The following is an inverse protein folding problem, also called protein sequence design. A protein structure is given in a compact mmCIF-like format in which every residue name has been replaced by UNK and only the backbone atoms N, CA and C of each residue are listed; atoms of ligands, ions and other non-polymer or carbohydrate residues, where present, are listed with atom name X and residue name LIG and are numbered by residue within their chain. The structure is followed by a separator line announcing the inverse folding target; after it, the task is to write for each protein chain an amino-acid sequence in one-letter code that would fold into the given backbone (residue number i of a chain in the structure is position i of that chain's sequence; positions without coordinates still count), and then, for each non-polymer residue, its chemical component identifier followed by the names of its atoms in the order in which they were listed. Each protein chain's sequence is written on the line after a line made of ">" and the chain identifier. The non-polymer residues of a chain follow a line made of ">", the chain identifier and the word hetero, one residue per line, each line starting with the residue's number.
data_IF_137677798575
#
_entry.id   IF_137677798575
#
_cell.length_a   1.000
_cell.length_b   1.000
_cell.length_c   1.000
_cell.angle_alpha   90.00
_cell.angle_beta   90.00
_cell.angle_gamma   90.00
#
_symmetry.space_group_name_H-M   'P 1'
#
loop_
_entity.id
_entity.type
_entity.pdbx_description
1 polymer ?
#
# COMPACT_ATOMS: atom_id res chain seq x y z
N UNK A 1 4.29 37.35 -11.28
CA UNK A 1 2.90 36.82 -10.50
C UNK A 1 3.79 36.46 -9.41
N UNK A 2 3.77 36.97 -8.20
CA UNK A 2 4.66 36.78 -6.70
C UNK A 2 3.54 35.99 -5.98
N UNK A 3 4.54 34.70 -5.93
CA UNK A 3 3.64 33.65 -5.45
C UNK A 3 3.33 33.92 -3.95
N UNK A 4 2.29 34.06 -3.39
CA UNK A 4 1.93 35.09 -1.99
C UNK A 4 2.62 33.35 -1.39
N UNK A 5 3.02 33.50 -0.39
CA UNK A 5 3.58 32.67 0.90
C UNK A 5 2.58 31.59 1.61
N UNK A 6 1.43 32.51 1.42
CA UNK A 6 -0.01 31.82 1.91
C UNK A 6 -0.14 30.92 1.10
N UNK A 7 0.01 30.77 0.15
CA UNK A 7 0.01 29.15 -0.81
C UNK A 7 0.48 28.37 -1.23
N UNK A 8 1.62 28.51 -0.50
CA UNK A 8 2.71 26.98 0.12
C UNK A 8 2.84 26.47 0.79
N UNK A 9 2.16 24.75 0.78
CA UNK A 9 1.76 24.06 1.74
C UNK A 9 2.92 23.34 1.68
N UNK A 10 2.89 22.81 3.57
CA UNK A 10 4.31 21.74 3.65
C UNK A 10 3.38 20.39 3.87
N UNK A 11 3.79 19.33 2.87
CA UNK A 11 3.14 17.72 3.21
C UNK A 11 4.17 16.61 3.15
N UNK A 12 4.56 15.55 3.29
CA UNK A 12 4.93 14.32 3.52
C UNK A 12 4.64 13.52 1.97
N UNK A 13 5.52 13.46 1.43
CA UNK A 13 6.00 12.19 0.05
C UNK A 13 6.06 10.73 0.65
N UNK A 14 5.36 10.04 0.56
CA UNK A 14 5.25 8.44 0.94
C UNK A 14 5.32 8.25 2.30
N UNK A 15 6.05 7.08 2.56
CA UNK A 15 5.39 6.31 4.26
C UNK A 15 6.18 6.94 5.21
N UNK A 16 5.89 7.36 6.37
CA UNK A 16 7.25 7.57 7.53
C UNK A 16 7.37 6.43 7.80
N UNK A 17 8.09 6.73 8.82
CA UNK A 17 9.61 5.62 9.49
C UNK A 17 8.64 4.89 10.93
N UNK A 18 8.39 3.80 10.67
CA UNK A 18 7.64 3.09 11.42
C UNK A 18 8.06 2.61 12.99
N UNK A 19 7.64 3.00 13.83
CA UNK A 19 8.25 3.05 15.24
C UNK A 19 8.31 1.72 15.64
N UNK A 20 9.26 1.15 16.38
CA UNK A 20 9.60 -0.14 17.03
C UNK A 20 8.30 -0.86 17.90
N UNK A 21 7.92 -0.09 18.49
CA UNK A 21 6.46 -0.88 18.56
C UNK A 21 5.61 -1.40 17.42
N UNK A 22 5.16 -0.67 16.37
CA UNK A 22 4.22 -1.17 15.43
C UNK A 22 5.65 -2.55 14.99
N UNK A 23 6.71 -1.68 14.81
CA UNK A 23 7.43 -3.08 13.80
C UNK A 23 7.42 -4.70 14.57
N UNK A 24 7.44 -4.43 15.78
CA UNK A 24 7.18 -5.59 17.41
C UNK A 24 6.11 -6.34 16.73
N UNK A 25 5.00 -5.30 16.76
CA UNK A 25 3.39 -5.69 16.65
C UNK A 25 3.19 -6.97 15.86
N UNK A 26 3.55 -6.46 14.48
CA UNK A 26 3.75 -7.13 13.59
C UNK A 26 4.34 -8.31 13.03
N UNK A 27 5.70 -8.19 13.73
CA UNK A 27 6.23 -9.85 13.77
C UNK A 27 5.37 -10.55 14.87
N UNK A 28 5.03 -9.82 15.80
CA UNK A 28 4.12 -11.12 16.71
C UNK A 28 2.51 -11.31 16.12
N UNK A 29 2.02 -10.25 15.75
CA UNK A 29 1.01 -10.77 14.53
C UNK A 29 1.33 -11.89 13.97
N UNK A 30 2.39 -12.01 13.05
CA UNK A 30 2.80 -12.96 11.71
C UNK A 30 3.10 -13.92 12.35
N UNK A 31 3.27 -14.47 13.47
CA UNK A 31 3.99 -15.35 14.79
C UNK A 31 2.67 -15.85 15.34
N UNK A 32 1.46 -15.63 15.39
CA UNK A 32 0.65 -15.89 15.93
C UNK A 32 0.15 -15.70 17.67
N UNK A 33 1.40 -14.54 17.77
CA UNK A 33 1.04 -14.24 19.18
C UNK A 33 0.20 -12.94 20.08
N UNK A 34 -0.13 -12.26 18.70
CA UNK A 34 -0.59 -11.07 18.79
C UNK A 34 -1.73 -11.18 17.31
N UNK A 35 -3.10 -10.94 17.92
CA UNK A 35 -4.10 -10.82 17.05
C UNK A 35 -4.42 -9.72 16.13
N UNK A 36 -5.22 -9.64 15.48
CA UNK A 36 -5.07 -8.72 14.31
C UNK A 36 -6.36 -7.30 15.46
N UNK A 37 -6.85 -7.51 16.09
CA UNK A 37 -7.51 -6.84 16.75
C UNK A 37 -6.42 -5.66 17.62
N UNK A 38 -6.04 -6.22 17.96
CA UNK A 38 -4.48 -6.12 18.99
C UNK A 38 -3.01 -5.35 18.10
N UNK A 39 -3.09 -5.78 16.94
CA UNK A 39 -2.43 -5.20 15.52
C UNK A 39 -2.86 -4.09 15.20
N UNK A 40 -3.99 -3.91 15.20
CA UNK A 40 -5.15 -2.41 14.33
C UNK A 40 -5.17 -1.40 15.74
N UNK A 41 -4.49 -2.02 16.69
CA UNK A 41 -4.87 -1.38 18.10
C UNK A 41 -3.24 -0.57 18.34
N UNK A 42 -2.48 -1.16 17.85
CA UNK A 42 -0.70 -0.81 17.69
C UNK A 42 -0.88 0.48 16.57
N UNK A 43 -1.47 0.06 15.25
CA UNK A 43 -1.56 0.78 14.26
C UNK A 43 -1.92 1.97 14.55
N UNK A 44 -3.21 1.77 15.21
CA UNK A 44 -4.54 3.25 15.79
C UNK A 44 -2.93 4.13 16.44
N UNK A 45 -3.00 3.49 17.63
CA UNK A 45 -1.84 4.19 18.42
C UNK A 45 -0.33 4.81 17.62
N UNK A 46 0.43 4.31 16.84
CA UNK A 46 1.28 5.20 15.82
C UNK A 46 0.30 5.89 14.89
N UNK A 47 -0.36 5.99 14.15
CA UNK A 47 -0.83 6.92 13.34
C UNK A 47 -1.11 8.01 13.65
N UNK A 48 -2.35 8.12 15.32
CA UNK A 48 -2.37 9.42 16.26
C UNK A 48 -1.22 9.66 16.81
N UNK A 49 0.21 9.26 16.89
CA UNK A 49 1.26 9.76 17.59
C UNK A 49 1.69 10.30 15.65
N UNK A 50 1.82 9.83 14.52
CA UNK A 50 2.30 10.40 14.07
C UNK A 50 1.90 11.75 13.50
N UNK A 51 0.26 11.80 13.65
CA UNK A 51 -0.76 13.02 13.23
C UNK A 51 -0.19 14.22 14.00
N UNK A 52 -0.37 13.59 15.61
CA UNK A 52 0.35 14.48 16.24
C UNK A 52 1.57 15.50 15.86
N UNK A 53 2.73 14.07 15.89
CA UNK A 53 4.24 14.97 14.90
C UNK A 53 4.18 15.77 14.06
N UNK A 54 3.44 15.25 13.34
CA UNK A 54 3.08 16.64 12.04
C UNK A 54 2.41 17.45 11.82
N UNK A 55 1.75 17.40 12.94
CA UNK A 55 1.12 19.07 13.46
C UNK A 55 1.98 19.92 14.12
N UNK A 56 2.55 19.60 15.30
CA UNK A 56 3.89 19.90 15.84
C UNK A 56 5.06 20.88 15.07
N UNK A 57 5.52 20.13 14.19
CA UNK A 57 5.93 20.43 12.98
C UNK A 57 5.47 21.28 12.01
N UNK A 58 4.30 22.35 12.13
CA UNK A 58 3.63 22.60 11.62
C UNK A 58 3.34 21.99 9.48
N UNK A 59 2.94 20.89 9.59
CA UNK A 59 2.75 20.23 8.74
C UNK A 59 1.40 20.41 8.29
N UNK A 60 0.70 20.94 6.84
CA UNK A 60 -0.49 22.04 6.48
C UNK A 60 -1.23 20.51 6.36
N UNK A 61 -0.78 19.02 5.58
CA UNK A 61 -1.41 18.06 4.97
C UNK A 61 -0.79 17.08 5.68
N UNK A 62 -1.64 16.59 6.43
CA UNK A 62 -1.05 14.95 7.66
C UNK A 62 -1.52 13.81 6.63
N UNK A 63 -0.76 12.58 6.91
CA UNK A 63 -1.28 11.13 6.70
C UNK A 63 -0.89 10.24 7.73
N UNK A 64 -1.37 9.23 7.25
CA UNK A 64 -1.09 8.15 8.48
C UNK A 64 -0.06 7.45 8.39
N UNK A 65 0.82 8.01 7.58
CA UNK A 65 2.14 7.13 7.53
C UNK A 65 2.67 6.08 7.04
N UNK A 66 1.44 5.72 6.24
CA UNK A 66 1.22 4.04 5.50
C UNK A 66 1.42 3.24 6.15
N UNK A 67 1.10 3.19 8.00
CA UNK A 67 1.44 2.58 8.76
C UNK A 67 0.47 1.45 9.07
N UNK A 68 -0.48 0.95 8.44
CA UNK A 68 -1.17 -0.21 8.07
C UNK A 68 -0.83 -0.83 6.97
N UNK A 69 -0.34 -0.54 5.97
CA UNK A 69 0.76 -1.28 4.57
C UNK A 69 1.78 -2.13 5.05
N UNK A 70 2.24 -3.18 4.57
CA UNK A 70 3.20 -3.79 4.97
C UNK A 70 4.09 -3.26 3.88
N UNK A 71 4.10 -2.65 2.48
CA UNK A 71 4.67 -1.90 1.80
C UNK A 71 3.41 -0.70 0.74
N UNK A 72 4.04 -0.14 0.09
CA UNK A 72 3.58 1.11 -1.34
C UNK A 72 2.76 0.04 -1.89
N UNK A 73 3.08 -1.08 -2.53
CA UNK A 73 2.36 -1.72 -3.29
C UNK A 73 0.76 -3.10 -2.33
N UNK A 74 0.87 -2.67 -1.66
CA UNK A 74 -0.25 -3.52 -0.57
C UNK A 74 -0.93 -2.43 -0.31
N UNK A 75 -2.28 -3.20 -0.15
CA UNK A 75 -4.09 -2.10 0.03
C UNK A 75 -4.93 -2.57 -0.78
N UNK A 76 -4.20 -2.44 -1.83
CA UNK A 76 -5.01 -2.80 -3.23
C UNK A 76 -5.83 -4.20 -3.31
N UNK A 77 -4.81 -5.24 -2.93
CA UNK A 77 -4.69 -6.51 -3.07
C UNK A 77 -5.75 -7.03 -1.76
N UNK A 78 -5.66 -6.60 -0.89
CA UNK A 78 -6.26 -6.58 0.73
C UNK A 78 -7.94 -6.46 0.62
N UNK A 79 -8.36 -5.19 -1.03
CA UNK A 79 -9.58 -4.93 -0.68
C UNK A 79 -9.94 -5.66 -1.92
N UNK A 80 -9.64 -6.18 -3.25
CA UNK A 80 -9.40 -6.54 -4.21
C UNK A 80 -9.73 -7.85 -4.45
N UNK A 81 -10.35 -8.73 -4.92
CA UNK A 81 -10.86 -10.03 -5.31
C UNK A 81 -9.50 -10.41 -6.52
N UNK A 82 -9.37 -11.62 -6.57
CA UNK A 82 -8.01 -12.25 -8.22
C UNK A 82 -7.02 -11.82 -7.59
N UNK A 83 -6.87 -11.58 -6.69
CA UNK A 83 -5.43 -11.52 -6.30
C UNK A 83 -4.80 -12.85 -5.72
N UNK A 84 -4.10 -13.49 -6.06
CA UNK A 84 -3.31 -14.59 -5.12
C UNK A 84 -1.73 -13.98 -4.48
N UNK A 85 -1.03 -15.16 -4.01
CA UNK A 85 0.54 -14.61 -3.11
C UNK A 85 1.20 -15.37 -4.31
N UNK A 86 1.82 -14.45 -5.09
CA UNK A 86 3.13 -15.36 -5.81
C UNK A 86 4.33 -14.28 -5.74
N UNK A 87 5.21 -14.71 -6.99
CA UNK A 87 6.66 -14.18 -7.02
C UNK A 87 6.80 -13.16 -8.08
N UNK A 88 7.30 -12.17 -7.79
CA UNK A 88 7.47 -11.19 -8.78
C UNK A 88 8.47 -11.17 -9.40
N UNK A 89 8.88 -10.85 -10.75
CA UNK A 89 10.00 -10.48 -11.47
C UNK A 89 10.95 -9.73 -10.22
N UNK A 90 12.18 -9.92 -10.35
CA UNK A 90 12.88 -9.06 -9.99
C UNK A 90 13.01 -7.84 -10.37
N UNK A 91 12.61 -6.68 -9.55
CA UNK A 91 12.68 -5.56 -9.53
C UNK A 91 14.28 -4.96 -9.91
N UNK A 92 14.44 -4.50 -11.46
CA UNK A 92 15.56 -3.72 -11.71
C UNK A 92 15.97 -2.29 -10.79
N UNK A 93 16.83 -2.74 -9.56
CA UNK A 93 17.11 -1.99 -8.80
C UNK A 93 18.62 -1.65 -9.72
N UNK A 94 19.35 -0.56 -10.40
CA UNK A 94 20.22 -0.42 -10.36
C UNK A 94 20.71 0.10 -8.80
N UNK A 95 21.43 -1.42 -8.34
CA UNK A 95 22.59 -0.81 -6.92
C UNK A 95 23.92 0.61 -7.91
N UNK A 96 24.30 0.55 -7.04
CA UNK A 96 25.52 1.58 -7.30
C UNK A 96 26.69 0.94 -7.96
N UNK A 97 26.64 -0.81 -7.91
CA UNK A 97 27.67 -1.55 -8.43
C UNK A 97 27.58 -1.79 -10.02
N UNK A 98 26.02 -1.21 -10.77
CA UNK A 98 25.50 -2.08 -11.68
C UNK A 98 25.32 -3.04 -12.15
N UNK A 99 25.63 -4.01 -10.99
CA UNK A 99 25.06 -5.26 -11.32
C UNK A 99 24.06 -6.06 -10.82
N UNK A 100 23.03 -5.94 -11.98
CA UNK A 100 21.80 -6.10 -11.62
C UNK A 100 21.42 -7.42 -11.58
N UNK A 101 22.08 -8.64 -11.63
CA UNK A 101 21.74 -9.96 -11.30
C UNK A 101 21.73 -10.19 -9.75
N UNK A 102 20.90 -10.79 -9.23
CA UNK A 102 20.52 -11.64 -8.18
C UNK A 102 19.78 -10.95 -7.22
N UNK A 103 18.91 -9.87 -7.71
CA UNK A 103 17.94 -9.63 -6.52
C UNK A 103 17.18 -11.20 -6.11
N UNK A 104 16.74 -10.88 -4.86
CA UNK A 104 15.98 -12.27 -4.71
C UNK A 104 14.41 -11.83 -5.10
N UNK A 105 13.89 -12.75 -5.40
CA UNK A 105 12.27 -12.70 -5.70
C UNK A 105 11.71 -12.17 -4.96
N UNK A 106 10.69 -10.80 -5.52
CA UNK A 106 10.15 -10.19 -4.49
C UNK A 106 8.52 -10.81 -4.27
N UNK A 107 8.55 -11.79 -2.83
CA UNK A 107 6.79 -12.17 -2.91
C UNK A 107 5.67 -10.82 -2.78
N UNK A 108 4.82 -11.03 -3.80
CA UNK A 108 3.89 -9.82 -4.07
C UNK A 108 2.41 -10.75 -3.98
N UNK A 109 1.39 -9.55 -4.76
CA UNK A 109 0.29 -10.47 -5.13
C UNK A 109 -0.08 -10.17 -6.67
N UNK A 110 -0.34 -11.55 -7.43
CA UNK A 110 -0.19 -11.72 -8.80
C UNK A 110 -1.62 -11.62 -8.89
N UNK A 111 -2.23 -11.09 -10.58
CA UNK A 111 -3.20 -11.31 -10.95
C UNK A 111 -3.92 -12.90 -11.26
N UNK A 112 -4.54 -13.59 -10.32
CA UNK A 112 -5.09 -14.86 -10.80
C UNK A 112 -6.84 -14.78 -11.54
N UNK A 113 -7.15 -14.45 -11.16
CA UNK A 113 -8.58 -13.67 -12.13
C UNK A 113 -9.25 -12.97 -12.19
N UNK A 114 -10.32 -12.62 -12.10
CA UNK A 114 -10.94 -11.19 -12.60
C UNK A 114 -10.86 -10.38 -11.66
N UNK A 115 -10.37 -8.93 -11.85
CA UNK A 115 -10.38 -7.85 -10.38
C UNK A 115 -11.61 -7.70 -10.19
N UNK A 116 -12.11 -7.70 -8.92
CA UNK A 116 -13.59 -7.63 -8.12
C UNK A 116 -13.23 -6.18 -7.09
N UNK A 117 -13.49 -5.33 -7.14
CA UNK A 117 -13.58 -4.46 -5.54
C UNK A 117 -14.38 -4.89 -4.45
N UNK A 118 -13.98 -5.42 -3.67
CA UNK A 118 -15.02 -5.42 -2.64
C UNK A 118 -15.41 -4.13 -1.48
N UNK A 119 -14.59 -3.65 -1.00
CA UNK A 119 -14.46 -2.63 -0.57
C UNK A 119 -13.38 -1.02 -1.05
N UNK A 120 -14.32 0.16 -0.61
CA UNK A 120 -13.17 1.20 -1.53
C UNK A 120 -12.20 1.13 -1.05
N UNK A 121 -11.09 1.14 -1.71
CA UNK A 121 -9.32 1.23 -2.12
C UNK A 121 -9.36 2.42 -0.89
N UNK A 122 -8.40 2.05 -0.04
CA UNK A 122 -7.88 3.27 1.55
C UNK A 122 -9.30 3.54 2.18
N UNK A 123 -9.98 2.98 2.16
CA UNK A 123 -11.65 3.49 2.99
C UNK A 123 -11.43 3.53 4.43
N UNK A 124 -11.01 2.85 5.08
CA UNK A 124 -11.02 2.44 6.29
C UNK A 124 -9.51 3.59 6.71
N UNK A 125 -8.46 3.79 6.10
CA UNK A 125 -7.72 4.79 6.32
C UNK A 125 -8.22 6.02 5.90
N UNK A 126 -8.58 6.67 5.10
CA UNK A 126 -9.49 8.01 5.06
C UNK A 126 -10.39 7.97 5.92
N UNK A 127 -11.73 6.87 6.25
CA UNK A 127 -12.38 7.07 7.50
C UNK A 127 -11.61 7.47 9.01
N UNK A 128 -10.61 6.74 9.32
CA UNK A 128 -10.11 7.13 10.33
C UNK A 128 -8.92 8.50 10.74
N UNK A 129 -8.82 8.93 9.11
CA UNK A 129 -7.87 10.04 9.38
C UNK A 129 -9.42 11.10 9.48
N UNK A 130 -10.13 11.23 8.55
CA UNK A 130 -11.70 12.35 8.98
C UNK A 130 -12.07 12.03 10.31
N UNK A 131 -11.64 11.16 10.85
CA UNK A 131 -12.04 10.69 12.33
C UNK A 131 -11.13 12.03 13.48
N UNK A 132 -9.82 11.72 13.16
CA UNK A 132 -8.96 11.57 14.07
C UNK A 132 -7.84 13.08 13.71
N UNK A 133 -7.39 13.84 12.07
CA UNK A 133 -7.60 14.33 11.95
C UNK A 133 -7.55 15.76 12.00
N UNK A 134 -7.87 16.92 12.35
CA UNK A 134 -8.11 18.12 12.69
C UNK A 134 -7.76 19.12 11.50
N UNK A 135 -7.24 18.76 10.46
CA UNK A 135 -6.67 19.60 9.38
C UNK A 135 -6.79 18.80 7.90
N UNK A 136 -6.07 19.34 7.17
CA UNK A 136 -5.83 18.90 5.90
C UNK A 136 -5.18 17.16 5.89
N UNK A 137 -5.77 16.58 5.13
CA UNK A 137 -5.02 15.18 5.20
C UNK A 137 -4.79 14.16 3.72
N UNK A 138 -4.49 13.85 3.47
CA UNK A 138 -4.10 12.92 2.40
C UNK A 138 -4.06 11.79 2.37
N UNK A 139 -4.75 10.17 1.77
CA UNK A 139 -4.35 9.34 1.42
C UNK A 139 -3.78 8.41 0.44
N UNK A 140 -2.34 7.70 0.44
CA UNK A 140 -1.84 7.64 -0.89
C UNK A 140 -2.39 5.97 -1.32
N UNK A 141 -2.33 6.44 -2.79
CA UNK A 141 -2.46 5.07 -3.54
C UNK A 141 -1.87 4.47 -4.66
N UNK A 142 -1.53 3.65 -4.78
CA UNK A 142 -0.53 2.84 -6.03
C UNK A 142 -1.34 3.50 -7.05
N UNK A 143 -0.72 3.83 -8.18
CA UNK A 143 -0.44 4.32 -9.31
C UNK A 143 -1.26 2.94 -10.49
N UNK A 144 -2.10 2.87 -10.75
CA UNK A 144 -2.66 1.75 -11.83
C UNK A 144 -2.16 2.39 -13.02
N UNK A 145 -1.23 2.93 -13.36
CA UNK A 145 -0.50 2.78 -14.96
C UNK A 145 0.78 1.63 -14.55
N UNK A 146 1.11 0.94 -13.77
CA UNK A 146 1.83 -0.19 -13.91
C UNK A 146 1.35 -1.47 -14.03
N UNK A 147 1.89 -1.80 -15.18
CA UNK A 147 1.12 -3.59 -16.08
C UNK A 147 1.16 -4.20 -14.86
N UNK A 148 -0.16 -4.51 -13.96
CA UNK A 148 -0.21 -5.55 -12.75
C UNK A 148 0.72 -6.91 -13.82
N UNK A 149 1.38 -7.88 -13.35
CA UNK A 149 2.30 -8.87 -13.49
C UNK A 149 0.83 -9.79 -13.61
N UNK A 150 0.48 -10.67 -15.03
CA UNK A 150 -0.70 -11.49 -15.47
C UNK A 150 0.37 -12.50 -15.95
N UNK A 151 -0.20 -13.70 -14.79
CA UNK A 151 0.50 -15.34 -14.81
C UNK A 151 0.09 -15.74 -16.38
N UNK A 152 0.57 -16.19 -16.32
CA UNK A 152 0.67 -17.43 -18.10
C UNK A 152 -0.44 -18.08 -18.23
N UNK A 153 -0.81 -18.57 -16.59
CA UNK A 153 -1.82 -19.46 -16.60
C UNK A 153 -3.26 -18.70 -17.28
N UNK A 154 -3.52 -17.00 -17.20
CA UNK A 154 -5.03 -16.90 -17.33
C UNK A 154 -4.93 -16.32 -19.36
N UNK A 155 -3.61 -16.66 -19.98
CA UNK A 155 -3.27 -16.75 -21.15
C UNK A 155 -3.82 -17.95 -22.02
N UNK A 156 -4.11 -19.46 -21.38
CA UNK A 156 -4.60 -20.17 -21.79
C UNK A 156 -5.92 -20.48 -21.35
N UNK A 157 -6.51 -19.92 -20.91
CA UNK A 157 -7.97 -19.87 -21.06
C UNK A 157 -9.32 -18.32 -22.02
N UNK A 158 -7.98 -18.32 -22.84
CA UNK A 158 -8.97 -17.51 -24.05
C UNK A 158 -8.80 -18.29 -25.33
N UNK A 159 -8.73 -19.44 -25.19
CA UNK A 159 -8.81 -20.26 -26.98
C UNK A 159 -10.40 -20.41 -26.90
N UNK A 160 -10.79 -19.53 -28.06
CA UNK A 160 -12.06 -19.07 -28.46
C UNK A 160 -12.73 -20.91 -28.60
N UNK A 161 -13.59 -21.83 -27.89
CA UNK A 161 -14.05 -22.58 -28.78
C UNK A 161 -14.62 -22.64 -30.28
N UNK A 162 -14.14 -23.10 -31.03
CA UNK A 162 -14.43 -23.33 -32.40
C UNK A 162 -16.24 -23.78 -32.17
N UNK A 163 -17.20 -22.75 -32.57
CA UNK A 163 -18.57 -23.51 -33.26
C UNK A 163 -18.51 -24.00 -34.14
N UNK A 164 -19.29 -25.29 -34.30
CA UNK A 164 -19.47 -26.02 -35.77
C UNK A 164 -20.34 -25.40 -36.10
N UNK A 165 -19.98 -25.21 -37.30
CA UNK A 165 -21.11 -24.70 -38.60
C UNK A 165 -21.91 -25.56 -38.82
N UNK A 166 -23.12 -25.48 -38.93
CA UNK A 166 -24.06 -26.42 -39.51
C UNK A 166 -25.04 -26.03 -40.73
#
# INVERSE_FOLDING_TARGET
>A
MALTLNALRADHVGSLLRPAPLLQARIDHTAGRLDLAGLRAEEDRAILDALRRQRDCGIDVCSDGEFRRASFLTGVSDVVDGFVPGELPPLPWRGDDGNGEGAPPVRGAVVAAQLRPREPIAGAEAAFLREHCPVAFKVTLPRTRRRLPVTSALRRARTPSSVPTV
#
